data_IF_629273333557
#
_entry.id   IF_629273333557
#
_cell.length_a   1.000
_cell.length_b   1.000
_cell.length_c   1.000
_cell.angle_alpha   90.00
_cell.angle_beta   90.00
_cell.angle_gamma   90.00
#
_symmetry.space_group_name_H-M   'P 1'
#
loop_
_entity.id
_entity.type
_entity.pdbx_description
1 polymer ?
#
# COMPACT_ATOMS: atom_id res chain seq x y z
N UNK A 1 -44.25 22.89 18.07
CA UNK A 1 -44.08 22.62 19.44
C UNK A 1 -42.99 21.18 19.09
N UNK A 2 -42.20 20.95 19.30
CA UNK A 2 -41.45 19.46 19.14
C UNK A 2 -42.32 18.38 20.47
N UNK A 3 -42.84 17.49 20.07
CA UNK A 3 -42.92 16.45 20.98
C UNK A 3 -41.59 16.18 21.89
N UNK A 4 -41.95 16.13 23.33
CA UNK A 4 -41.14 15.86 24.95
C UNK A 4 -40.56 14.66 24.42
N UNK A 5 -39.43 14.56 25.56
CA UNK A 5 -38.34 13.66 25.18
C UNK A 5 -39.10 12.00 25.38
N UNK A 6 -38.41 10.86 24.48
CA UNK A 6 -39.15 9.57 24.78
C UNK A 6 -39.29 9.07 26.56
N UNK A 7 -40.52 8.39 26.55
CA UNK A 7 -40.36 7.89 28.18
C UNK A 7 -38.93 6.79 27.72
N UNK A 8 -38.45 6.75 28.86
CA UNK A 8 -37.82 5.77 28.99
C UNK A 8 -37.87 4.35 28.88
N UNK A 9 -36.73 2.93 28.29
CA UNK A 9 -37.39 2.45 28.16
C UNK A 9 -37.72 0.99 29.12
N UNK A 10 -37.41 1.75 30.31
CA UNK A 10 -37.88 0.88 31.88
C UNK A 10 -39.53 1.03 31.53
N UNK A 11 -40.35 1.90 31.57
CA UNK A 11 -41.18 2.57 31.72
C UNK A 11 -41.94 2.24 30.80
N UNK A 12 -41.67 1.70 29.76
CA UNK A 12 -42.49 0.86 28.15
C UNK A 12 -42.25 -0.19 28.96
N UNK A 13 -41.13 -0.98 29.07
CA UNK A 13 -41.74 -2.77 29.46
C UNK A 13 -42.95 -2.49 30.66
N UNK A 14 -43.09 -1.80 31.39
CA UNK A 14 -43.66 -1.90 33.01
C UNK A 14 -44.83 -1.75 32.22
N UNK A 15 -45.13 -0.55 31.21
CA UNK A 15 -46.80 -0.51 30.57
C UNK A 15 -46.99 -1.58 30.25
N UNK A 16 -46.06 -2.49 28.93
CA UNK A 16 -46.78 -3.38 28.54
C UNK A 16 -47.15 -4.80 29.36
N UNK A 17 -45.72 -4.58 30.06
CA UNK A 17 -45.81 -6.02 31.24
C UNK A 17 -47.61 -5.88 32.01
N UNK A 18 -47.52 -4.91 32.54
CA UNK A 18 -48.82 -4.62 33.10
C UNK A 18 -50.64 -4.60 32.43
N UNK A 19 -50.12 -4.07 30.98
CA UNK A 19 -51.47 -4.59 29.84
C UNK A 19 -51.38 -5.73 29.81
N UNK A 20 -50.17 -6.83 29.25
CA UNK A 20 -50.42 -8.26 29.20
C UNK A 20 -50.89 -8.87 30.04
N UNK A 21 -50.77 -8.63 31.66
CA UNK A 21 -51.23 -9.15 32.78
C UNK A 21 -52.80 -8.50 32.98
N UNK A 22 -53.48 -7.88 31.84
CA UNK A 22 -55.15 -7.44 31.82
C UNK A 22 -55.42 -6.01 32.77
N UNK A 23 -53.86 -4.84 33.41
CA UNK A 23 -54.63 -4.38 33.74
C UNK A 23 -54.79 -3.36 32.73
N UNK A 24 -56.21 -2.58 32.73
CA UNK A 24 -56.94 -1.36 32.35
C UNK A 24 -55.83 -0.50 32.29
N UNK A 25 -56.09 0.57 31.14
CA UNK A 25 -54.90 1.36 30.15
C UNK A 25 -54.93 2.64 31.15
N UNK A 26 -56.39 3.39 31.94
CA UNK A 26 -56.64 4.02 32.64
C UNK A 26 -56.19 3.97 33.46
N UNK A 27 -55.94 2.61 34.37
CA UNK A 27 -55.00 2.65 35.62
C UNK A 27 -53.85 2.33 35.58
N UNK A 28 -52.94 1.56 34.29
CA UNK A 28 -51.83 2.17 33.96
C UNK A 28 -51.25 3.39 33.80
N UNK A 29 -52.10 4.37 33.11
CA UNK A 29 -51.22 5.88 33.52
C UNK A 29 -51.49 6.16 34.97
N UNK A 30 -52.42 6.10 35.23
CA UNK A 30 -52.48 6.61 37.47
C UNK A 30 -51.40 5.80 37.87
N UNK A 31 -51.07 4.71 37.70
CA UNK A 31 -50.21 3.90 38.19
C UNK A 31 -48.41 4.52 38.31
N UNK A 32 -48.50 4.63 36.81
CA UNK A 32 -46.98 5.04 36.12
C UNK A 32 -46.97 6.87 36.53
N UNK A 33 -48.03 7.81 36.74
CA UNK A 33 -48.18 9.01 36.34
C UNK A 33 -47.70 9.42 35.16
N UNK A 34 -48.43 8.99 34.11
CA UNK A 34 -48.22 9.11 32.93
C UNK A 34 -49.80 9.58 31.65
N UNK A 35 -49.37 10.13 30.82
CA UNK A 35 -50.13 11.20 30.35
C UNK A 35 -50.95 9.81 29.84
N UNK A 36 -52.51 9.75 29.69
CA UNK A 36 -53.18 8.27 28.69
C UNK A 36 -52.71 8.68 27.31
N UNK A 37 -52.50 9.56 26.56
CA UNK A 37 -52.57 9.53 25.19
C UNK A 37 -51.32 8.58 25.22
N UNK A 38 -50.20 9.23 25.69
CA UNK A 38 -48.97 8.30 25.85
C UNK A 38 -48.87 6.49 25.80
N UNK A 39 -49.94 6.21 27.30
CA UNK A 39 -49.87 4.65 27.41
C UNK A 39 -50.87 4.31 26.32
N UNK A 40 -51.79 4.69 25.85
CA UNK A 40 -52.36 4.59 24.82
C UNK A 40 -51.69 4.31 23.51
N UNK A 41 -50.75 5.10 22.87
CA UNK A 41 -49.94 5.30 22.25
C UNK A 41 -49.00 3.66 21.85
N UNK A 42 -48.33 3.93 23.05
CA UNK A 42 -47.31 2.81 23.54
C UNK A 42 -48.12 1.22 23.61
N UNK A 43 -49.03 0.82 23.84
CA UNK A 43 -49.98 0.05 23.83
C UNK A 43 -50.54 -0.21 22.42
N UNK A 44 -50.95 0.50 21.49
CA UNK A 44 -51.23 0.26 20.32
C UNK A 44 -50.51 0.04 19.42
N UNK A 45 -49.20 0.81 19.80
CA UNK A 45 -47.87 0.26 18.65
C UNK A 45 -47.36 -1.09 19.24
N UNK A 46 -47.89 -1.37 20.48
CA UNK A 46 -47.07 -2.96 20.53
C UNK A 46 -48.09 -3.98 20.16
N UNK A 47 -49.39 -3.03 19.79
CA UNK A 47 -50.49 -3.94 19.06
C UNK A 47 -49.77 -4.47 17.78
N UNK A 48 -49.81 -3.39 17.19
CA UNK A 48 -49.28 -3.57 16.06
C UNK A 48 -47.99 -4.16 15.34
N UNK A 49 -46.73 -3.40 15.84
CA UNK A 49 -45.23 -3.91 16.05
C UNK A 49 -44.89 -5.14 16.83
N UNK A 50 -45.04 -5.61 17.91
CA UNK A 50 -44.66 -6.37 19.15
C UNK A 50 -43.31 -5.45 19.91
N UNK A 51 -43.10 -4.84 19.25
CA UNK A 51 -41.96 -3.88 19.52
C UNK A 51 -42.02 -2.94 20.37
N UNK A 52 -41.01 -2.83 21.60
CA UNK A 52 -40.99 -1.67 22.87
C UNK A 52 -40.41 -0.89 22.22
N UNK A 53 -39.25 -0.77 21.43
CA UNK A 53 -38.36 0.56 21.51
C UNK A 53 -38.90 1.12 20.31
N UNK A 54 -38.24 2.55 20.38
CA UNK A 54 -38.71 3.93 20.10
C UNK A 54 -37.96 3.36 18.24
N UNK A 55 -38.97 3.54 17.65
CA UNK A 55 -38.90 3.68 15.97
C UNK A 55 -37.81 4.99 16.36
N UNK A 56 -37.17 4.26 15.34
CA UNK A 56 -35.82 5.29 14.72
C UNK A 56 -36.71 6.16 13.29
N UNK A 57 -36.08 7.57 14.14
CA UNK A 57 -37.02 8.70 12.81
C UNK A 57 -36.39 8.75 11.97
N UNK A 58 -37.07 9.29 10.36
CA UNK A 58 -36.14 9.27 9.29
C UNK A 58 -35.81 10.59 9.29
N UNK A 59 -34.23 9.63 9.02
CA UNK A 59 -32.96 10.79 9.36
C UNK A 59 -33.57 11.84 8.10
N UNK A 60 -32.58 12.90 8.22
CA UNK A 60 -32.19 14.02 7.20
C UNK A 60 -32.05 13.35 5.91
N UNK A 61 -32.63 13.43 4.51
CA UNK A 61 -32.62 12.73 3.30
C UNK A 61 -31.05 13.46 2.68
N UNK A 62 -29.67 12.71 2.95
CA UNK A 62 -28.62 12.87 2.26
C UNK A 62 -28.49 13.70 0.89
N UNK A 63 -27.60 14.39 0.77
CA UNK A 63 -27.73 15.24 -0.40
C UNK A 63 -27.27 14.89 -1.75
N UNK A 64 -26.53 13.42 -2.08
CA UNK A 64 -26.60 12.51 -2.59
C UNK A 64 -27.07 11.28 -2.32
N UNK A 65 -27.88 10.93 -3.70
CA UNK A 65 -28.85 10.02 -3.76
C UNK A 65 -28.04 8.60 -3.73
N UNK A 66 -28.57 7.27 -4.45
CA UNK A 66 -28.17 5.97 -4.95
C UNK A 66 -27.56 6.46 -5.97
N UNK A 67 -28.00 6.89 -7.24
CA UNK A 67 -27.75 7.34 -8.35
C UNK A 67 -26.24 7.71 -8.18
N UNK A 68 -26.35 8.78 -7.15
CA UNK A 68 -25.13 9.67 -7.55
C UNK A 68 -23.98 9.12 -6.88
N UNK A 69 -24.31 8.14 -5.76
CA UNK A 69 -23.56 7.52 -5.29
C UNK A 69 -22.72 6.33 -5.78
N UNK A 70 -23.53 5.83 -6.78
CA UNK A 70 -23.00 4.58 -7.99
C UNK A 70 -22.05 5.48 -8.97
N UNK A 71 -22.63 6.99 -9.50
CA UNK A 71 -21.86 7.53 -10.38
C UNK A 71 -20.14 7.88 -9.81
N UNK A 72 -20.39 8.45 -8.77
CA UNK A 72 -19.54 8.91 -7.84
C UNK A 72 -18.30 7.59 -7.11
N UNK A 73 -18.81 6.81 -7.19
CA UNK A 73 -18.00 5.30 -6.98
C UNK A 73 -17.31 4.77 -8.23
N UNK A 74 -18.18 4.99 -9.65
CA UNK A 74 -17.30 4.54 -10.58
C UNK A 74 -16.25 5.67 -10.88
N UNK A 75 -16.17 6.73 -10.97
CA UNK A 75 -15.62 8.06 -11.04
C UNK A 75 -14.31 7.87 -10.03
N UNK A 76 -14.18 7.43 -8.94
CA UNK A 76 -13.27 7.29 -8.42
C UNK A 76 -12.15 5.85 -8.13
N UNK A 77 -13.33 4.98 -9.15
CA UNK A 77 -12.56 3.67 -9.54
C UNK A 77 -11.48 3.77 -10.83
N UNK A 78 -12.70 4.94 -11.88
CA UNK A 78 -11.49 5.52 -13.09
C UNK A 78 -10.48 6.00 -12.74
N UNK A 79 -10.16 7.39 -12.11
CA UNK A 79 -9.80 8.62 -11.29
C UNK A 79 -8.98 7.67 -10.29
N UNK A 80 -8.63 6.50 -9.60
CA UNK A 80 -7.84 6.54 -8.68
C UNK A 80 -6.67 7.46 -8.07
N UNK A 81 -6.13 8.17 -9.09
CA UNK A 81 -5.06 9.32 -8.49
C UNK A 81 -5.88 10.63 -8.10
N UNK A 82 -6.57 10.60 -8.49
CA UNK A 82 -7.17 12.37 -8.31
C UNK A 82 -7.14 12.65 -6.81
N UNK A 83 -7.39 14.09 -6.59
CA UNK A 83 -7.32 14.24 -4.97
C UNK A 83 -8.66 14.70 -4.89
N UNK A 84 -8.98 14.43 -3.69
CA UNK A 84 -10.29 14.99 -3.25
C UNK A 84 -11.02 16.22 -3.68
N UNK A 85 -10.22 17.06 -3.73
CA UNK A 85 -10.86 18.89 -4.20
C UNK A 85 -10.76 18.58 -5.70
N UNK A 86 -10.45 17.41 -6.67
CA UNK A 86 -10.48 17.29 -7.72
C UNK A 86 -11.92 16.66 -8.29
N UNK A 87 -12.13 15.49 -7.48
CA UNK A 87 -13.28 14.68 -7.11
C UNK A 87 -14.67 16.21 -6.39
N UNK A 88 -14.24 16.61 -5.73
CA UNK A 88 -15.15 17.25 -5.26
C UNK A 88 -15.47 18.03 -6.59
N UNK A 89 -15.15 18.79 -7.51
CA UNK A 89 -15.04 19.84 -8.01
C UNK A 89 -16.24 19.07 -9.23
N UNK A 90 -15.64 17.69 -9.75
CA UNK A 90 -16.32 17.18 -10.64
C UNK A 90 -17.70 16.86 -10.00
N UNK A 91 -18.20 16.69 -9.25
CA UNK A 91 -18.84 16.05 -8.37
C UNK A 91 -19.71 17.10 -8.13
N UNK A 92 -19.30 18.20 -8.02
CA UNK A 92 -20.47 19.98 -7.79
C UNK A 92 -20.85 19.96 -9.40
N UNK A 93 -19.69 19.89 -10.53
CA UNK A 93 -20.27 19.79 -11.81
C UNK A 93 -21.54 18.77 -12.17
N UNK A 94 -20.80 17.57 -12.25
CA UNK A 94 -21.49 16.63 -12.74
C UNK A 94 -23.24 16.21 -12.01
N UNK A 95 -23.33 16.49 -10.67
CA UNK A 95 -24.57 16.61 -9.96
C UNK A 95 -25.54 17.73 -9.73
N UNK A 96 -24.81 19.11 -10.29
CA UNK A 96 -25.30 20.25 -10.15
C UNK A 96 -25.52 20.58 -8.69
N UNK A 97 -24.94 20.21 -7.42
CA UNK A 97 -25.17 20.06 -6.45
C UNK A 97 -24.34 20.95 -5.52
N UNK A 98 -24.54 21.78 -4.62
CA UNK A 98 -23.13 22.32 -3.61
C UNK A 98 -22.88 20.84 -2.94
N UNK A 99 -21.55 21.02 -3.01
CA UNK A 99 -20.88 19.52 -2.23
C UNK A 99 -19.43 20.50 -1.24
N UNK A 100 -19.40 19.79 0.04
CA UNK A 100 -18.17 20.37 0.58
C UNK A 100 -17.54 18.93 0.55
N UNK A 101 -15.79 18.84 0.57
CA UNK A 101 -15.20 17.96 0.12
C UNK A 101 -15.50 17.15 1.77
N UNK A 102 -15.98 17.60 2.69
CA UNK A 102 -16.58 16.81 3.93
C UNK A 102 -17.54 16.02 3.47
N UNK A 103 -18.38 16.46 2.25
CA UNK A 103 -19.44 15.55 1.90
C UNK A 103 -19.07 14.31 1.05
N UNK A 104 -18.34 14.89 0.87
CA UNK A 104 -17.41 13.72 -0.61
C UNK A 104 -16.24 12.70 0.02
N UNK A 105 -15.95 13.21 1.16
CA UNK A 105 -15.12 12.03 2.41
C UNK A 105 -16.45 11.18 2.71
N UNK A 106 -17.53 11.55 2.94
CA UNK A 106 -18.68 11.01 3.95
C UNK A 106 -19.35 10.09 2.54
N UNK A 107 -19.45 10.31 1.50
CA UNK A 107 -19.63 9.72 0.08
C UNK A 107 -19.17 8.75 0.05
N UNK A 108 -17.88 8.98 -0.65
CA UNK A 108 -17.04 7.72 -0.55
C UNK A 108 -16.64 6.59 -0.02
N UNK A 109 -16.19 7.13 1.66
CA UNK A 109 -17.06 5.77 2.77
C UNK A 109 -18.05 5.13 2.79
N UNK A 110 -19.21 6.09 2.27
CA UNK A 110 -20.79 4.89 1.99
C UNK A 110 -20.42 4.42 0.82
N UNK A 111 -19.79 4.54 -0.04
CA UNK A 111 -19.73 3.72 -1.54
C UNK A 111 -18.53 2.20 -0.81
N UNK A 112 -18.07 2.09 0.16
CA UNK A 112 -16.44 1.48 0.80
C UNK A 112 -15.54 1.53 0.45
N UNK A 113 -15.19 3.21 0.22
CA UNK A 113 -13.73 3.19 -0.34
C UNK A 113 -13.03 4.01 0.36
N UNK A 114 -11.94 3.74 0.31
CA UNK A 114 -10.88 4.46 1.92
C UNK A 114 -9.81 4.97 0.78
N UNK A 115 -9.12 6.53 1.38
CA UNK A 115 -8.11 7.11 1.09
C UNK A 115 -6.79 5.92 1.65
N UNK A 116 -5.78 5.64 0.73
CA UNK A 116 -4.86 4.78 0.87
C UNK A 116 -3.73 5.60 0.52
N UNK A 117 -2.39 5.63 1.02
CA UNK A 117 -0.91 5.86 0.44
C UNK A 117 -0.54 4.61 -0.81
N UNK A 118 -0.35 4.98 -1.89
CA UNK A 118 -0.01 4.52 -2.95
C UNK A 118 1.42 3.70 -2.94
N UNK A 119 1.14 2.35 -3.51
CA UNK A 119 2.74 1.48 -2.90
C UNK A 119 3.48 2.42 -3.91
N UNK A 120 4.45 2.50 -3.48
CA UNK A 120 5.78 2.90 -4.44
C UNK A 120 6.33 1.19 -4.99
N UNK A 121 6.48 1.15 -5.92
CA UNK A 121 6.82 -0.21 -7.17
C UNK A 121 7.61 0.54 -8.25
N UNK A 122 8.51 -0.16 -8.78
CA UNK A 122 9.70 0.27 -9.81
C UNK A 122 8.25 -0.08 -10.81
N UNK A 123 8.30 0.90 -12.13
CA UNK A 123 7.64 0.85 -13.19
C UNK A 123 8.73 -0.23 -13.79
N UNK A 124 8.08 -1.23 -14.33
CA UNK A 124 8.74 -1.79 -15.24
C UNK A 124 7.67 -2.02 -16.35
N UNK A 125 8.70 -1.85 -17.85
CA UNK A 125 7.77 -1.84 -19.48
C UNK A 125 7.35 -2.83 -19.48
N UNK A 126 6.30 -3.40 -20.78
CA UNK A 126 6.15 -4.18 -21.51
C UNK A 126 6.90 -5.64 -21.64
N UNK A 127 8.25 -5.64 -22.07
CA UNK A 127 9.50 -6.19 -22.62
C UNK A 127 10.12 -6.31 -21.05
N UNK A 128 10.19 -6.26 -20.55
CA UNK A 128 10.81 -6.46 -18.75
C UNK A 128 9.83 -7.44 -18.36
N UNK A 129 8.39 -6.95 -18.34
CA UNK A 129 7.34 -7.58 -17.79
C UNK A 129 7.57 -9.43 -18.63
N UNK A 130 7.34 -9.25 -19.66
CA UNK A 130 7.76 -10.37 -20.06
C UNK A 130 8.75 -11.28 -20.01
N UNK A 131 10.09 -10.77 -20.18
CA UNK A 131 10.97 -11.18 -19.46
C UNK A 131 11.18 -12.04 -17.92
N UNK A 132 10.44 -11.07 -17.15
CA UNK A 132 10.25 -11.63 -16.00
C UNK A 132 9.61 -12.62 -16.10
N UNK A 133 8.65 -13.32 -16.85
CA UNK A 133 7.13 -14.05 -16.50
C UNK A 133 8.19 -14.86 -17.31
N UNK A 134 8.68 -15.52 -18.38
CA UNK A 134 9.47 -16.11 -18.94
C UNK A 134 11.03 -17.18 -17.82
N UNK A 135 11.31 -15.95 -17.58
CA UNK A 135 12.26 -16.28 -16.44
C UNK A 135 11.54 -16.92 -14.95
N UNK A 136 10.58 -16.64 -14.40
CA UNK A 136 10.14 -17.56 -14.02
C UNK A 136 9.35 -18.80 -14.29
N UNK A 137 8.67 -18.83 -15.59
CA UNK A 137 7.98 -20.01 -15.97
C UNK A 137 9.62 -20.85 -16.05
N UNK A 138 10.68 -20.73 -16.83
CA UNK A 138 11.41 -21.76 -16.93
C UNK A 138 11.56 -22.34 -15.62
N UNK A 139 11.89 -21.62 -14.55
CA UNK A 139 12.53 -21.40 -13.17
C UNK A 139 11.23 -21.97 -12.42
N UNK A 140 10.43 -22.14 -12.66
CA UNK A 140 9.26 -22.98 -11.87
C UNK A 140 9.78 -24.58 -11.21
N UNK A 141 10.16 -25.19 -12.55
CA UNK A 141 9.84 -26.80 -11.77
C UNK A 141 11.42 -26.98 -11.24
N UNK A 142 12.24 -25.36 -10.99
CA UNK A 142 13.11 -26.04 -10.28
C UNK A 142 12.97 -26.82 -8.85
N UNK A 143 13.91 -27.47 -8.74
CA UNK A 143 13.81 -28.27 -7.67
C UNK A 143 14.96 -27.81 -6.17
N UNK A 144 14.62 -27.84 -4.94
CA UNK A 144 15.20 -27.55 -4.13
C UNK A 144 16.85 -27.45 -3.97
N UNK A 145 17.37 -28.70 -4.72
CA UNK A 145 18.51 -28.96 -4.74
C UNK A 145 19.34 -27.90 -6.15
N UNK A 146 18.64 -27.48 -6.98
CA UNK A 146 19.01 -27.06 -8.03
C UNK A 146 18.71 -25.58 -7.74
N UNK A 147 18.13 -25.23 -6.44
CA UNK A 147 18.15 -23.55 -6.07
C UNK A 147 19.51 -23.10 -4.98
N UNK A 148 19.77 -24.42 -3.84
CA UNK A 148 21.03 -24.76 -3.63
C UNK A 148 22.19 -24.51 -4.48
N UNK A 149 22.28 -24.97 -5.28
CA UNK A 149 23.63 -24.37 -6.59
C UNK A 149 23.38 -23.01 -7.21
N UNK A 150 22.49 -21.66 -6.84
CA UNK A 150 22.81 -20.66 -7.21
C UNK A 150 23.45 -19.81 -6.39
N UNK A 151 24.20 -18.68 -6.64
CA UNK A 151 24.97 -18.03 -6.05
C UNK A 151 24.56 -16.76 -6.45
N UNK A 152 23.87 -16.05 -5.38
CA UNK A 152 23.05 -15.05 -5.35
C UNK A 152 24.67 -13.90 -5.06
N UNK A 153 24.59 -12.62 -5.40
CA UNK A 153 25.52 -11.70 -5.52
C UNK A 153 24.49 -9.97 -5.69
N UNK A 154 24.79 -9.57 -4.73
CA UNK A 154 24.02 -7.52 -4.81
C UNK A 154 25.03 -7.06 -4.19
N UNK A 155 24.75 -5.60 -5.00
CA UNK A 155 25.14 -4.37 -4.37
C UNK A 155 24.57 -3.30 -3.75
N UNK A 156 24.48 -3.03 -2.37
CA UNK A 156 23.58 -2.17 -1.79
C UNK A 156 24.40 -1.22 -1.24
N UNK A 157 23.90 0.49 -1.54
CA UNK A 157 24.35 1.92 -1.01
C UNK A 157 23.99 1.31 0.41
N UNK A 158 24.83 2.09 1.05
CA UNK A 158 24.43 2.38 2.98
C UNK A 158 24.68 3.51 2.90
N UNK A 159 23.71 4.34 3.61
CA UNK A 159 23.73 6.35 3.58
C UNK A 159 24.53 6.65 4.99
N UNK A 160 25.52 7.15 5.31
CA UNK A 160 25.42 7.57 6.66
C UNK A 160 24.55 8.54 6.70
N UNK A 161 23.74 8.31 7.69
CA UNK A 161 22.33 9.47 8.49
C UNK A 161 23.15 10.35 8.94
N UNK A 162 23.40 11.49 9.50
CA UNK A 162 23.67 12.53 9.90
C UNK A 162 21.92 12.97 11.06
N UNK A 163 22.04 12.19 12.48
CA UNK A 163 20.70 13.12 13.04
C UNK A 163 19.40 12.18 13.19
N UNK A 164 18.06 12.55 13.73
CA UNK A 164 16.98 11.81 14.68
C UNK A 164 16.26 11.95 13.34
N UNK A 165 15.66 11.18 12.89
CA UNK A 165 14.73 10.98 11.40
C UNK A 165 13.41 11.06 12.11
N UNK A 166 13.06 11.75 12.73
CA UNK A 166 11.12 12.36 12.82
C UNK A 166 11.38 13.03 11.94
N UNK A 167 10.01 12.98 10.98
CA UNK A 167 9.74 13.40 10.11
C UNK A 167 9.01 14.61 10.07
N UNK A 168 8.75 14.65 11.46
CA UNK A 168 7.78 15.47 12.39
C UNK A 168 8.39 16.64 13.36
N UNK A 169 8.72 17.99 13.09
CA UNK A 169 9.39 18.34 14.63
C UNK A 169 7.96 19.11 15.20
N UNK A 170 7.68 19.05 16.45
CA UNK A 170 7.22 19.96 17.75
C UNK A 170 7.08 21.06 17.68
N UNK A 171 6.52 22.27 17.09
CA UNK A 171 6.53 23.82 16.99
C UNK A 171 5.68 24.52 16.91
N UNK A 172 5.75 25.87 17.15
CA UNK A 172 4.26 26.91 16.85
C UNK A 172 4.64 27.08 15.20
N UNK A 173 3.96 27.98 15.37
CA UNK A 173 3.40 28.82 13.69
C UNK A 173 4.95 29.64 13.64
N UNK A 174 5.05 30.06 14.44
CA UNK A 174 6.55 31.69 14.70
C UNK A 174 7.54 30.39 14.20
N UNK A 175 7.73 29.33 15.09
CA UNK A 175 9.27 28.47 14.88
C UNK A 175 9.17 27.94 13.85
N UNK A 176 9.11 28.35 12.41
CA UNK A 176 9.17 28.01 11.16
C UNK A 176 10.30 28.06 10.81
N UNK A 177 11.07 29.32 10.88
CA UNK A 177 12.03 29.45 10.54
C UNK A 177 13.46 29.10 11.68
N UNK A 178 12.95 28.45 12.79
CA UNK A 178 13.64 27.81 14.01
C UNK A 178 14.99 27.19 13.97
N UNK A 179 16.62 27.31 13.52
CA UNK A 179 17.19 25.95 13.61
C UNK A 179 17.19 24.94 13.90
N UNK A 180 16.35 24.76 15.25
CA UNK A 180 16.27 23.76 16.20
C UNK A 180 14.85 22.74 15.81
N UNK A 181 14.35 23.33 14.82
CA UNK A 181 13.15 23.17 13.65
C UNK A 181 13.50 22.09 12.65
N UNK A 182 14.46 22.77 12.24
CA UNK A 182 14.51 22.51 10.66
C UNK A 182 15.01 20.65 10.66
N UNK A 183 14.85 19.81 9.69
CA UNK A 183 15.87 18.53 9.38
C UNK A 183 17.15 18.83 9.03
N UNK A 184 18.03 18.09 9.08
CA UNK A 184 19.19 18.59 8.66
C UNK A 184 19.72 17.47 7.27
N UNK A 185 20.23 18.16 5.98
CA UNK A 185 19.61 17.37 5.19
C UNK A 185 21.19 17.95 4.08
N UNK A 186 22.15 16.95 3.97
CA UNK A 186 22.89 16.99 3.30
C UNK A 186 22.86 16.91 1.98
N UNK A 187 22.93 17.49 0.79
CA UNK A 187 22.60 17.11 -0.78
C UNK A 187 23.67 15.74 -1.00
N UNK A 188 24.62 15.51 -0.46
CA UNK A 188 25.62 14.25 -1.08
C UNK A 188 25.50 13.16 0.73
N UNK A 189 24.97 12.90 1.35
CA UNK A 189 25.39 11.60 2.37
C UNK A 189 26.66 11.03 2.41
N UNK A 190 27.35 10.82 2.88
CA UNK A 190 28.12 10.07 3.10
C UNK A 190 27.55 8.47 2.87
N UNK A 191 28.59 7.69 1.95
CA UNK A 191 27.63 6.52 1.12
C UNK A 191 28.79 5.51 1.77
N UNK A 192 28.76 4.34 1.83
CA UNK A 192 29.16 3.29 1.95
C UNK A 192 28.45 2.09 0.34
N UNK A 193 29.55 1.85 -0.40
CA UNK A 193 28.60 0.69 -1.48
C UNK A 193 29.28 -0.43 -0.59
N UNK A 194 28.86 -1.63 -0.36
CA UNK A 194 29.09 -2.69 -0.55
C UNK A 194 28.50 -3.88 -1.39
N UNK A 195 29.53 -4.61 -2.06
CA UNK A 195 29.02 -6.02 -3.02
C UNK A 195 28.81 -7.20 -1.48
N UNK A 196 27.89 -8.07 -1.86
CA UNK A 196 28.35 -9.35 -0.86
C UNK A 196 27.75 -10.61 -2.00
N UNK A 197 27.58 -11.95 -1.76
CA UNK A 197 27.44 -12.84 -2.45
C UNK A 197 26.75 -13.75 -1.12
N UNK A 198 25.86 -14.71 -1.50
CA UNK A 198 25.64 -15.19 -0.44
C UNK A 198 24.81 -17.13 -1.39
N UNK A 199 25.34 -17.66 -0.91
CA UNK A 199 24.35 -19.52 -1.34
C UNK A 199 23.00 -20.04 -0.30
N UNK A 200 22.90 -21.07 -0.23
CA UNK A 200 22.21 -21.69 0.33
C UNK A 200 23.51 -22.23 1.29
N UNK A 201 24.65 -22.25 0.72
CA UNK A 201 25.16 -22.76 2.22
C UNK A 201 26.00 -21.49 3.16
N UNK A 202 25.75 -20.81 3.27
CA UNK A 202 25.79 -19.13 3.74
C UNK A 202 26.12 -17.85 2.97
N UNK A 203 26.57 -17.19 3.67
CA UNK A 203 27.09 -15.78 3.70
C UNK A 203 28.49 -16.27 2.42
N UNK A 204 28.93 -15.51 1.49
CA UNK A 204 29.81 -15.64 0.64
C UNK A 204 31.14 -14.08 1.09
N UNK A 205 32.04 -13.72 0.17
CA UNK A 205 32.51 -12.61 0.94
C UNK A 205 31.85 -11.53 0.61
N UNK A 206 32.05 -10.68 1.51
CA UNK A 206 31.41 -8.85 2.00
C UNK A 206 32.77 -8.19 1.58
N UNK A 207 32.77 -7.38 0.19
CA UNK A 207 33.28 -6.12 -0.18
C UNK A 207 33.11 -4.53 0.24
N UNK A 208 33.48 -4.44 0.88
CA UNK A 208 33.09 -2.75 0.87
C UNK A 208 33.94 -1.80 0.39
N UNK A 209 33.38 -0.79 -0.59
CA UNK A 209 33.88 0.54 -1.56
C UNK A 209 34.12 1.26 -0.17
N UNK A 210 35.49 2.13 -0.61
CA UNK A 210 35.04 3.81 0.12
C UNK A 210 34.93 4.36 -1.56
N UNK A 211 33.84 5.28 -1.96
CA UNK A 211 34.02 5.81 -2.87
C UNK A 211 33.41 4.88 -4.23
N UNK A 212 33.54 5.73 -5.63
CA UNK A 212 32.75 5.16 -6.59
C UNK A 212 33.33 3.88 -7.18
N UNK A 213 32.19 2.78 -7.21
CA UNK A 213 32.86 1.90 -8.05
C UNK A 213 33.33 1.73 -9.83
N UNK A 214 34.60 1.72 -9.69
CA UNK A 214 34.85 1.28 -11.08
C UNK A 214 34.44 -0.03 -11.83
N UNK A 215 34.64 -0.56 -13.30
CA UNK A 215 34.07 -1.45 -13.83
C UNK A 215 35.37 -2.79 -13.52
N UNK A 216 36.52 -1.67 -14.11
CA UNK A 216 37.89 -2.59 -13.66
C UNK A 216 37.71 -3.29 -12.42
N UNK A 217 37.41 -2.42 -10.85
CA UNK A 217 37.75 -2.65 -9.75
C UNK A 217 36.69 -3.79 -8.91
N UNK A 218 35.34 -3.46 -9.77
CA UNK A 218 34.31 -4.55 -9.88
C UNK A 218 34.98 -6.09 -10.19
N UNK A 219 35.80 -6.26 -11.39
CA UNK A 219 36.32 -7.73 -12.33
C UNK A 219 36.90 -8.06 -11.22
N UNK A 220 37.86 -7.28 -10.85
CA UNK A 220 39.09 -7.80 -9.81
C UNK A 220 38.32 -8.42 -8.62
N UNK A 221 37.20 -7.80 -8.09
CA UNK A 221 36.80 -8.36 -7.20
C UNK A 221 35.85 -9.58 -6.72
N UNK A 222 35.11 -9.64 -8.59
CA UNK A 222 34.52 -10.88 -8.76
C UNK A 222 35.36 -11.69 -8.86
N UNK A 223 36.83 -11.61 -10.15
CA UNK A 223 38.09 -12.47 -9.79
C UNK A 223 38.37 -12.97 -8.25
N UNK A 224 39.00 -12.07 -7.29
CA UNK A 224 39.17 -12.90 -6.38
C UNK A 224 38.33 -13.31 -5.22
N UNK A 225 37.11 -13.06 -4.92
CA UNK A 225 36.01 -13.61 -4.52
C UNK A 225 35.52 -14.95 -5.19
N UNK A 226 35.69 -15.61 -6.26
CA UNK A 226 34.89 -16.45 -6.99
C UNK A 226 36.20 -17.01 -7.45
N UNK A 227 38.20 -17.27 -7.49
CA UNK A 227 38.54 -17.89 -7.17
C UNK A 227 38.81 -18.50 -6.03
N UNK A 228 38.90 -18.15 -4.82
CA UNK A 228 39.15 -18.05 -3.79
C UNK A 228 38.37 -19.73 -2.93
N UNK A 229 37.47 -20.54 -3.73
CA UNK A 229 37.10 -22.19 -3.14
C UNK A 229 37.14 -22.90 -4.02
N UNK A 230 38.36 -23.62 -4.24
CA UNK A 230 38.46 -25.05 -5.23
C UNK A 230 36.63 -25.48 -5.25
N UNK A 231 36.06 -25.79 -6.09
CA UNK A 231 34.82 -26.20 -6.96
C UNK A 231 33.77 -25.97 -7.29
N UNK A 232 34.15 -24.59 -8.21
CA UNK A 232 32.80 -24.21 -8.89
C UNK A 232 33.47 -23.36 -10.07
N UNK A 233 33.58 -23.90 -11.11
CA UNK A 233 33.62 -23.42 -12.96
C UNK A 233 32.52 -23.03 -12.91
N UNK A 234 32.55 -21.89 -12.63
CA UNK A 234 30.78 -20.58 -12.75
C UNK A 234 31.73 -19.01 -13.30
N UNK A 235 31.41 -19.50 -14.72
CA UNK A 235 31.48 -17.97 -15.35
C UNK A 235 30.34 -16.72 -15.10
N UNK A 236 30.68 -15.64 -15.72
CA UNK A 236 29.72 -14.39 -15.02
C UNK A 236 29.05 -13.55 -16.65
N UNK A 237 27.57 -13.63 -15.78
CA UNK A 237 26.76 -12.05 -16.55
C UNK A 237 25.21 -12.13 -16.27
N UNK A 238 24.77 -10.97 -15.44
CA UNK A 238 23.77 -10.60 -15.50
C UNK A 238 21.92 -10.75 -15.08
N UNK A 239 21.75 -9.93 -14.12
CA UNK A 239 19.85 -9.68 -13.71
C UNK A 239 19.54 -8.22 -12.68
N UNK A 240 19.51 -7.38 -13.35
CA UNK A 240 19.17 -6.36 -12.29
C UNK A 240 17.74 -5.87 -12.37
N UNK A 241 17.39 -6.18 -11.12
CA UNK A 241 15.58 -6.24 -10.73
C UNK A 241 15.39 -7.38 -10.14
N UNK A 242 15.49 -7.54 -9.25
CA UNK A 242 14.08 -8.39 -8.39
C UNK A 242 13.99 -8.38 -7.08
N UNK A 243 14.78 -7.62 -6.60
CA UNK A 243 14.53 -6.91 -5.05
C UNK A 243 14.82 -5.68 -5.02
N UNK A 244 13.80 -4.59 -4.84
CA UNK A 244 13.68 -3.10 -4.34
C UNK A 244 12.95 -3.07 -3.32
N UNK A 245 12.94 -3.04 -2.54
CA UNK A 245 12.62 -2.52 -1.36
C UNK A 245 13.48 -1.27 -0.56
N UNK A 246 13.70 -0.17 -0.99
CA UNK A 246 14.61 1.34 -0.38
C UNK A 246 13.79 1.86 -1.53
N UNK A 247 14.13 3.39 -1.08
CA UNK A 247 13.93 4.92 -1.99
C UNK A 247 14.31 5.36 -2.62
N UNK A 248 13.78 5.34 -4.02
CA UNK A 248 14.46 5.93 -4.93
C UNK A 248 14.71 7.48 -4.53
N UNK A 249 15.46 8.06 -4.43
CA UNK A 249 15.85 9.28 -3.83
C UNK A 249 16.17 10.01 -5.60
N UNK A 250 15.36 10.93 -6.14
CA UNK A 250 15.61 11.23 -7.50
C UNK A 250 17.14 11.90 -7.39
N UNK A 251 17.62 11.94 -9.00
CA UNK A 251 18.46 12.93 -9.39
C UNK A 251 19.20 12.31 -10.59
N UNK A 252 18.56 12.84 -11.81
CA UNK A 252 19.83 13.23 -12.94
C UNK A 252 20.10 11.51 -13.79
N UNK A 253 19.35 11.16 -15.16
CA UNK A 253 19.91 10.91 -16.39
C UNK A 253 21.54 10.75 -16.07
N UNK A 254 21.97 9.54 -15.75
CA UNK A 254 23.65 8.60 -16.15
C UNK A 254 23.23 7.28 -16.30
N UNK A 255 24.11 7.42 -17.64
CA UNK A 255 23.67 5.52 -18.15
C UNK A 255 24.48 4.56 -17.34
N UNK A 256 23.74 4.22 -16.06
CA UNK A 256 24.57 3.13 -15.54
C UNK A 256 23.85 2.39 -15.78
N UNK A 257 24.54 1.12 -16.61
CA UNK A 257 24.70 -0.61 -17.08
C UNK A 257 24.42 -1.26 -15.86
N UNK A 258 23.59 -1.59 -15.42
CA UNK A 258 23.35 -2.68 -14.14
C UNK A 258 22.56 -3.75 -14.50
N UNK A 259 23.53 -5.33 -14.35
CA UNK A 259 23.09 -5.98 -14.73
C UNK A 259 23.29 -7.40 -13.62
N UNK A 260 22.93 -7.81 -13.09
CA UNK A 260 23.00 -8.99 -11.78
C UNK A 260 23.47 -10.42 -12.25
N UNK A 261 23.53 -11.83 -12.14
CA UNK A 261 23.50 -12.79 -12.68
C UNK A 261 22.40 -14.35 -12.22
N UNK A 262 22.54 -15.08 -13.24
CA UNK A 262 22.00 -16.23 -12.71
C UNK A 262 22.88 -17.78 -13.64
N UNK A 263 23.14 -18.30 -12.61
CA UNK A 263 24.70 -19.60 -13.17
C UNK A 263 24.01 -21.07 -13.12
N UNK A 264 23.85 -21.77 -14.26
CA UNK A 264 23.74 -23.06 -13.86
C UNK A 264 24.29 -24.05 -15.10
N UNK A 265 25.27 -24.88 -14.60
CA UNK A 265 25.93 -25.59 -15.88
C UNK A 265 25.16 -25.94 -16.81
N UNK A 266 25.83 -25.43 -18.38
CA UNK A 266 25.55 -26.27 -19.46
C UNK A 266 24.33 -25.29 -20.05
N UNK A 267 23.67 -24.19 -19.44
CA UNK A 267 22.85 -23.35 -20.37
C UNK A 267 22.93 -21.88 -19.84
N UNK A 268 23.17 -21.27 -20.38
CA UNK A 268 23.57 -19.45 -20.52
C UNK A 268 21.99 -18.94 -20.97
N UNK A 269 21.55 -18.46 -19.91
CA UNK A 269 20.12 -17.82 -19.85
C UNK A 269 20.47 -16.75 -20.46
N UNK A 270 20.46 -16.04 -21.30
CA UNK A 270 20.48 -14.94 -21.94
C UNK A 270 19.35 -14.13 -21.87
N UNK A 271 19.52 -12.59 -21.15
CA UNK A 271 18.32 -11.50 -21.12
C UNK A 271 18.86 -10.87 -22.12
N UNK A 272 18.83 -10.31 -23.43
CA UNK A 272 19.13 -9.00 -24.42
C UNK A 272 18.55 -7.65 -23.72
N UNK A 273 19.27 -6.46 -23.69
CA UNK A 273 19.19 -5.33 -24.35
C UNK A 273 20.26 -4.87 -24.17
N UNK A 274 21.19 -4.76 -25.65
CA UNK A 274 21.54 -3.55 -26.05
C UNK A 274 22.72 -4.31 -27.02
N UNK A 275 22.23 -3.76 -28.46
CA UNK A 275 23.13 -4.44 -29.19
C UNK A 275 24.36 -4.11 -29.83
N UNK A 276 25.17 -5.06 -29.71
CA UNK A 276 26.51 -5.06 -31.18
C UNK A 276 26.44 -6.58 -31.59
N UNK A 277 26.59 -6.60 -32.21
CA UNK A 277 26.62 -8.44 -32.77
C UNK A 277 28.40 -8.28 -32.34
N UNK A 278 29.34 -9.35 -31.96
CA UNK A 278 30.69 -9.90 -32.13
C UNK A 278 30.13 -11.56 -33.11
N UNK A 279 30.18 -11.21 -34.22
CA UNK A 279 30.24 -12.77 -34.95
C UNK A 279 32.13 -12.63 -34.35
N UNK A 280 31.85 -14.00 -33.65
CA UNK A 280 33.71 -14.59 -33.90
C UNK A 280 32.85 -16.16 -33.61
N UNK A 281 32.66 -16.88 -34.41
CA UNK A 281 33.35 -18.42 -34.61
C UNK A 281 32.93 -19.23 -35.80
N UNK A 282 33.63 -18.88 -36.48
CA UNK A 282 33.99 -20.20 -37.92
C UNK A 282 34.82 -20.64 -37.89
N UNK A 283 34.90 -21.88 -37.87
CA UNK A 283 35.66 -23.41 -37.77
C UNK A 283 36.69 -23.04 -37.05
N UNK A 284 36.68 -23.97 -36.13
CA UNK A 284 37.54 -24.98 -36.05
C UNK A 284 36.86 -26.54 -35.76
N UNK A 285 36.65 -26.91 -37.25
CA UNK A 285 36.36 -28.32 -37.04
C UNK A 285 37.32 -29.24 -36.80
N UNK A 286 37.39 -30.74 -36.71
CA UNK A 286 37.69 -31.75 -36.56
C UNK A 286 36.78 -33.11 -36.13
N UNK A 287 37.05 -34.02 -36.92
CA UNK A 287 37.86 -34.28 -38.14
C UNK A 287 36.84 -34.37 -39.67
#
# INVERSE_FOLDING_TARGET
MGRGSPIPPMLRQKIVKQYQNGVSQRKIAKSLKLPSPTVHNIIQRFRESGTISVRKGQGQKTILDACDLRALKRHCITYRNATVMEITTWAQEYFQKTLSMNTIHRAIRHCQLKLYRSKKKPYLNMIQKRRHFLWAKVHLKWTVAKWKTVLWSDKSKFEVLYGKLGRHVIRTKEDKDNPSCYQHSVQKPASLMVWGCMSACGMGSLHIWKGTINAERYIQVLERSTVLGLLCRIFLFMMHQMFSMGERSGLQTGHFSTRILLLHSNDVVIDAVCGLALSCWKMQGLP
#
